data_IF_345185565782
#
_entry.id   IF_345185565782
#
_cell.length_a   1.000
_cell.length_b   1.000
_cell.length_c   1.000
_cell.angle_alpha   90.00
_cell.angle_beta   90.00
_cell.angle_gamma   90.00
#
_symmetry.space_group_name_H-M   'P 1'
#
loop_
_entity.id
_entity.type
_entity.pdbx_description
1 polymer ?
#
# COMPACT_ATOMS: atom_id res chain seq x y z
N UNK A 1 -48.88 -5.09 -32.54
CA UNK A 1 -47.54 -4.50 -32.81
C UNK A 1 -46.60 -4.74 -31.56
N UNK A 2 -45.77 -5.53 -32.47
CA UNK A 2 -44.85 -6.39 -30.66
C UNK A 2 -43.46 -5.35 -31.34
N UNK A 3 -43.08 -5.12 -29.92
CA UNK A 3 -41.92 -5.26 -29.60
C UNK A 3 -40.75 -4.12 -30.55
N UNK A 4 -40.36 -2.90 -29.79
CA UNK A 4 -38.86 -2.11 -29.35
C UNK A 4 -38.60 -2.57 -27.93
N UNK A 5 -37.88 -3.67 -27.89
CA UNK A 5 -37.14 -3.60 -26.60
C UNK A 5 -35.44 -3.65 -27.66
N UNK A 6 -35.19 -2.41 -27.64
CA UNK A 6 -33.72 -2.43 -28.17
C UNK A 6 -32.97 -3.02 -26.71
N UNK A 7 -32.59 -4.22 -27.05
CA UNK A 7 -31.16 -4.57 -25.94
C UNK A 7 -30.10 -3.62 -26.23
N UNK A 8 -30.17 -2.85 -25.31
CA UNK A 8 -28.34 -2.41 -25.78
C UNK A 8 -27.53 -3.80 -25.59
N UNK A 9 -26.73 -4.32 -26.63
CA UNK A 9 -26.17 -5.36 -26.67
C UNK A 9 -24.21 -4.86 -26.33
N UNK A 10 -24.31 -5.13 -24.88
CA UNK A 10 -22.51 -5.09 -24.39
C UNK A 10 -21.77 -5.54 -25.36
N UNK A 11 -21.05 -4.29 -26.04
CA UNK A 11 -20.28 -4.53 -27.03
C UNK A 11 -18.67 -5.64 -26.57
N UNK A 12 -19.28 -6.80 -26.07
CA UNK A 12 -17.72 -8.15 -25.42
C UNK A 12 -17.12 -8.44 -26.69
N UNK A 13 -16.19 -8.87 -26.97
CA UNK A 13 -15.28 -9.04 -28.30
C UNK A 13 -15.88 -10.84 -28.42
N UNK A 14 -16.09 -11.09 -29.34
CA UNK A 14 -16.65 -12.35 -30.24
C UNK A 14 -15.51 -13.17 -29.50
N UNK A 15 -14.21 -13.15 -29.50
CA UNK A 15 -13.22 -14.00 -28.82
C UNK A 15 -13.77 -14.35 -27.00
N UNK A 16 -14.15 -13.09 -26.49
CA UNK A 16 -14.87 -13.65 -24.90
C UNK A 16 -15.91 -14.25 -24.78
N UNK A 17 -17.20 -14.04 -26.26
CA UNK A 17 -18.30 -14.32 -26.02
C UNK A 17 -17.85 -16.38 -26.52
N UNK A 18 -16.84 -16.63 -27.33
CA UNK A 18 -16.49 -18.09 -27.78
C UNK A 18 -16.16 -18.62 -26.13
N UNK A 19 -14.87 -17.94 -25.31
CA UNK A 19 -15.05 -18.18 -24.14
C UNK A 19 -15.54 -19.08 -23.51
N UNK A 20 -16.48 -17.89 -22.72
CA UNK A 20 -17.41 -18.34 -21.81
C UNK A 20 -18.23 -18.91 -22.59
N UNK A 21 -19.02 -19.35 -23.63
CA UNK A 21 -19.96 -20.37 -24.42
C UNK A 21 -19.12 -21.96 -23.96
N UNK A 22 -17.21 -21.99 -24.09
CA UNK A 22 -17.03 -23.12 -23.65
C UNK A 22 -16.80 -23.62 -22.65
N UNK A 23 -16.69 -22.50 -21.56
CA UNK A 23 -16.61 -22.64 -20.36
C UNK A 23 -18.06 -23.21 -19.54
N UNK A 24 -19.36 -22.75 -20.07
CA UNK A 24 -20.66 -22.77 -19.86
C UNK A 24 -20.72 -24.03 -20.50
N UNK A 25 -20.02 -25.31 -20.57
CA UNK A 25 -20.20 -26.80 -20.83
C UNK A 25 -20.08 -27.37 -19.44
N UNK A 26 -19.55 -26.73 -18.77
CA UNK A 26 -19.07 -27.46 -17.41
C UNK A 26 -18.96 -26.64 -16.53
N UNK A 27 -19.89 -26.04 -16.25
CA UNK A 27 -19.72 -23.90 -15.26
C UNK A 27 -18.92 -24.90 -14.03
N UNK A 28 -19.30 -25.51 -13.20
CA UNK A 28 -19.14 -25.98 -12.04
C UNK A 28 -17.79 -26.63 -11.86
N UNK A 29 -16.89 -26.76 -12.91
CA UNK A 29 -15.13 -26.96 -12.71
C UNK A 29 -14.73 -25.90 -13.05
N UNK A 30 -15.17 -24.89 -13.60
CA UNK A 30 -14.52 -23.46 -13.32
C UNK A 30 -14.22 -22.69 -12.22
N UNK A 31 -12.62 -22.68 -11.73
CA UNK A 31 -12.84 -22.25 -10.66
C UNK A 31 -11.49 -21.50 -10.81
N UNK A 32 -11.32 -20.65 -12.13
CA UNK A 32 -10.63 -19.76 -12.58
C UNK A 32 -11.01 -19.15 -13.70
N UNK A 33 -11.67 -17.47 -13.51
CA UNK A 33 -11.90 -17.31 -14.92
C UNK A 33 -10.71 -15.94 -14.80
N UNK A 34 -10.22 -15.59 -16.19
CA UNK A 34 -9.45 -14.35 -16.20
C UNK A 34 -10.15 -13.85 -17.50
N UNK A 35 -10.44 -12.50 -17.52
CA UNK A 35 -10.96 -11.37 -18.58
C UNK A 35 -10.69 -10.51 -18.48
N UNK A 36 -9.07 -10.02 -18.44
CA UNK A 36 -8.54 -9.16 -18.36
C UNK A 36 -8.49 -8.59 -19.87
N UNK A 37 -8.71 -7.23 -20.02
CA UNK A 37 -8.13 -6.53 -21.08
C UNK A 37 -9.12 -6.81 -22.40
N UNK A 38 -10.86 -6.87 -21.57
CA UNK A 38 -11.31 -7.82 -22.53
C UNK A 38 -12.42 -5.94 -23.10
N UNK A 39 -12.32 -4.98 -23.14
CA UNK A 39 -12.77 -3.90 -23.27
C UNK A 39 -14.37 -3.93 -22.68
N UNK A 40 -14.30 -4.15 -21.34
CA UNK A 40 -15.98 -5.03 -21.16
C UNK A 40 -16.31 -3.47 -20.36
N UNK A 41 -17.32 -3.16 -20.98
CA UNK A 41 -17.96 -2.23 -19.85
C UNK A 41 -18.86 -2.63 -18.95
N UNK A 42 -19.36 -3.79 -18.73
CA UNK A 42 -20.65 -4.66 -18.11
C UNK A 42 -19.88 -6.09 -17.77
N UNK A 43 -20.00 -6.25 -16.62
CA UNK A 43 -19.88 -8.01 -16.48
C UNK A 43 -20.68 -8.87 -17.48
N UNK A 44 -19.96 -9.49 -17.91
CA UNK A 44 -20.85 -10.66 -18.59
C UNK A 44 -22.03 -11.43 -17.69
N UNK A 45 -23.23 -11.47 -17.62
CA UNK A 45 -23.89 -12.27 -17.27
C UNK A 45 -23.82 -14.06 -17.04
N UNK A 46 -23.12 -14.87 -17.68
CA UNK A 46 -22.78 -15.78 -17.85
C UNK A 46 -21.31 -16.46 -17.06
N UNK A 47 -20.81 -15.25 -16.21
CA UNK A 47 -20.24 -15.53 -15.21
C UNK A 47 -20.78 -15.84 -13.77
N UNK A 48 -21.92 -15.21 -13.58
CA UNK A 48 -22.72 -15.88 -12.39
C UNK A 48 -23.51 -17.28 -12.55
N UNK A 49 -23.01 -18.16 -13.74
CA UNK A 49 -23.18 -19.85 -13.34
C UNK A 49 -22.07 -20.13 -13.23
N UNK A 50 -20.80 -19.82 -12.89
CA UNK A 50 -19.64 -20.37 -12.49
C UNK A 50 -19.53 -20.20 -11.04
N UNK A 51 -20.25 -20.63 -10.18
CA UNK A 51 -20.91 -20.95 -8.83
C UNK A 51 -19.39 -21.50 -7.67
N UNK A 52 -18.87 -22.06 -8.68
CA UNK A 52 -17.74 -22.68 -7.87
C UNK A 52 -16.32 -21.44 -8.20
N UNK A 53 -16.21 -20.77 -8.80
CA UNK A 53 -15.34 -19.43 -8.98
C UNK A 53 -14.61 -18.53 -8.04
N UNK A 54 -13.15 -18.98 -7.93
CA UNK A 54 -12.33 -19.06 -7.06
C UNK A 54 -11.62 -17.75 -7.07
N UNK A 55 -11.26 -17.69 -8.60
CA UNK A 55 -10.63 -16.15 -9.11
C UNK A 55 -10.74 -15.60 -10.13
N UNK A 56 -11.21 -14.21 -10.00
CA UNK A 56 -11.83 -13.71 -11.17
C UNK A 56 -11.18 -12.28 -11.41
N UNK A 57 -10.44 -12.57 -12.87
CA UNK A 57 -9.50 -11.29 -12.98
C UNK A 57 -10.41 -10.11 -13.87
N UNK A 58 -10.91 -9.27 -13.49
CA UNK A 58 -11.53 -8.31 -14.44
C UNK A 58 -11.02 -6.60 -14.77
N UNK A 59 -9.25 -7.22 -14.34
CA UNK A 59 -8.31 -6.25 -14.98
C UNK A 59 -8.11 -5.32 -16.21
N UNK A 60 -7.89 -4.23 -16.41
CA UNK A 60 -8.26 -3.40 -17.46
C UNK A 60 -9.44 -3.33 -18.78
N UNK A 61 -10.40 -3.51 -17.99
CA UNK A 61 -11.55 -2.99 -18.20
C UNK A 61 -12.11 -1.90 -18.25
N UNK A 62 -13.66 -1.20 -18.49
CA UNK A 62 -13.83 -0.17 -18.66
C UNK A 62 -15.41 -0.11 -17.81
N UNK A 63 -15.42 -1.32 -16.86
CA UNK A 63 -16.31 -1.28 -15.59
C UNK A 63 -16.92 -0.04 -14.71
N UNK A 64 -17.92 0.42 -14.70
CA UNK A 64 -17.98 1.54 -14.04
C UNK A 64 -18.90 0.75 -12.50
N UNK A 65 -19.73 0.15 -12.49
CA UNK A 65 -20.30 -0.88 -11.20
C UNK A 65 -20.52 -2.21 -11.62
N UNK A 66 -20.76 -3.44 -10.44
CA UNK A 66 -21.12 -4.36 -10.25
C UNK A 66 -22.64 -4.65 -10.23
N UNK A 67 -23.26 -5.46 -11.13
CA UNK A 67 -24.38 -5.83 -10.42
C UNK A 67 -24.86 -6.56 -9.38
N UNK A 68 -25.98 -7.03 -8.84
CA UNK A 68 -26.30 -7.31 -7.84
C UNK A 68 -25.46 -8.53 -7.85
N UNK A 69 -26.05 -9.36 -8.81
CA UNK A 69 -26.05 -10.75 -9.08
C UNK A 69 -24.76 -11.18 -8.80
N UNK A 70 -23.32 -10.60 -8.72
CA UNK A 70 -22.44 -10.53 -8.07
C UNK A 70 -22.12 -11.11 -6.73
N UNK A 71 -22.95 -10.97 -6.25
CA UNK A 71 -23.33 -11.66 -4.47
C UNK A 71 -23.41 -13.28 -5.13
N UNK A 72 -23.35 -13.27 -6.23
CA UNK A 72 -23.64 -15.29 -6.57
C UNK A 72 -22.63 -15.84 -6.32
N UNK A 73 -21.36 -15.45 -6.35
CA UNK A 73 -20.12 -15.86 -6.77
C UNK A 73 -19.39 -15.82 -4.94
N UNK A 74 -20.03 -17.12 -4.14
CA UNK A 74 -19.80 -17.18 -2.73
C UNK A 74 -19.30 -17.87 -2.76
N UNK A 75 -17.75 -18.58 -3.33
CA UNK A 75 -16.51 -19.27 -2.99
C UNK A 75 -15.62 -18.11 -3.41
N UNK A 76 -16.02 -17.14 -3.87
CA UNK A 76 -14.86 -16.31 -4.78
C UNK A 76 -13.61 -15.59 -3.67
N UNK A 77 -12.70 -16.17 -3.72
CA UNK A 77 -11.57 -15.43 -2.55
C UNK A 77 -10.36 -14.41 -3.11
N UNK A 78 -10.00 -14.63 -4.43
CA UNK A 78 -9.43 -13.64 -5.22
C UNK A 78 -10.53 -12.52 -6.55
N UNK A 79 -10.48 -11.50 -6.09
CA UNK A 79 -11.12 -10.52 -7.40
C UNK A 79 -9.88 -9.22 -7.63
N UNK A 80 -10.26 -9.50 -8.85
CA UNK A 80 -8.79 -8.46 -9.41
C UNK A 80 -9.90 -7.31 -10.47
N UNK A 81 -9.48 -6.10 -9.84
CA UNK A 81 -10.75 -5.10 -10.77
C UNK A 81 -9.94 -4.36 -10.96
N UNK A 82 -8.60 -3.83 -10.52
CA UNK A 82 -7.71 -3.15 -10.83
C UNK A 82 -7.47 -2.40 -12.66
N UNK A 83 -7.42 -0.90 -12.35
CA UNK A 83 -7.37 -0.24 -14.06
C UNK A 83 -8.83 -0.41 -14.56
N UNK A 84 -9.82 0.22 -14.00
CA UNK A 84 -11.62 0.19 -14.69
C UNK A 84 -11.94 1.66 -14.34
N UNK A 85 -13.22 2.00 -14.30
CA UNK A 85 -13.81 3.21 -14.27
C UNK A 85 -14.68 2.94 -12.89
N UNK A 86 -14.34 2.32 -12.24
CA UNK A 86 -15.35 2.36 -10.34
C UNK A 86 -14.89 4.02 -10.32
N UNK A 87 -16.22 5.06 -9.68
CA UNK A 87 -16.17 6.21 -9.05
C UNK A 87 -16.33 5.91 -7.58
N UNK A 88 -17.40 4.87 -7.44
CA UNK A 88 -17.54 4.44 -6.05
C UNK A 88 -16.60 3.15 -5.72
N UNK A 89 -16.37 2.26 -4.84
CA UNK A 89 -16.27 1.85 -4.36
C UNK A 89 -17.57 0.47 -4.58
N UNK A 90 -17.32 -0.85 -4.86
CA UNK A 90 -18.35 -1.42 -5.70
C UNK A 90 -19.00 -2.31 -4.42
N UNK A 91 -20.21 -1.62 -3.86
CA UNK A 91 -20.53 -1.92 -2.14
C UNK A 91 -20.88 -4.02 -2.44
N UNK A 92 -21.34 -4.18 -3.13
CA UNK A 92 -21.80 -5.42 -3.77
C UNK A 92 -20.42 -6.34 -2.80
N UNK A 93 -19.33 -5.99 -3.27
CA UNK A 93 -18.18 -7.22 -3.40
C UNK A 93 -18.16 -7.31 -1.78
N UNK A 94 -18.60 -6.14 -0.73
CA UNK A 94 -18.65 -6.55 0.49
C UNK A 94 -19.55 -7.71 1.27
N UNK A 95 -20.20 -8.15 0.29
CA UNK A 95 -21.53 -9.50 0.71
C UNK A 95 -20.50 -10.94 0.41
N UNK A 96 -18.68 -10.67 -0.07
CA UNK A 96 -18.39 -11.60 -0.38
C UNK A 96 -17.37 -12.28 1.13
N UNK A 97 -17.87 -12.60 1.67
CA UNK A 97 -16.75 -12.39 3.01
C UNK A 97 -16.09 -13.89 2.78
N UNK A 98 -15.65 -14.52 2.04
CA UNK A 98 -14.91 -15.67 1.20
C UNK A 98 -13.62 -14.62 0.77
N UNK A 99 -13.66 -13.37 0.19
CA UNK A 99 -12.23 -13.10 -0.23
C UNK A 99 -11.23 -12.83 1.01
N UNK A 100 -9.91 -13.10 0.15
CA UNK A 100 -8.98 -12.79 0.80
C UNK A 100 -7.82 -11.81 -0.42
N UNK A 101 -8.28 -11.66 -1.34
CA UNK A 101 -7.55 -10.89 -1.99
C UNK A 101 -8.37 -9.59 -2.71
N UNK A 102 -8.16 -8.42 -2.54
CA UNK A 102 -8.99 -7.60 -3.67
C UNK A 102 -8.00 -6.46 -4.38
N UNK A 103 -8.33 -6.45 -5.58
CA UNK A 103 -7.48 -5.16 -6.16
C UNK A 103 -8.02 -4.20 -6.97
N UNK A 104 -8.59 -2.96 -6.55
CA UNK A 104 -9.37 -1.99 -7.06
C UNK A 104 -8.19 -1.07 -7.30
N UNK A 105 -7.35 -1.47 -7.71
CA UNK A 105 -6.16 -0.09 -7.63
C UNK A 105 -6.55 0.45 -9.72
N UNK A 106 -5.75 1.42 -9.49
CA UNK A 106 -5.77 2.12 -10.71
C UNK A 106 -7.67 2.49 -11.47
N UNK A 107 -8.25 2.56 -10.27
CA UNK A 107 -9.46 3.35 -10.77
C UNK A 107 -9.61 4.83 -10.50
N UNK A 108 -11.39 5.77 -9.76
CA UNK A 108 -11.77 6.77 -9.38
C UNK A 108 -12.33 6.90 -8.59
N UNK A 109 -11.81 6.34 -7.40
CA UNK A 109 -12.36 5.92 -6.52
C UNK A 109 -11.84 6.58 -5.27
N UNK A 110 -13.55 7.49 -5.25
CA UNK A 110 -13.26 8.69 -4.07
C UNK A 110 -13.84 8.33 -2.45
N UNK A 111 -14.07 7.05 -2.13
CA UNK A 111 -14.64 6.66 -0.92
C UNK A 111 -14.89 5.44 -0.45
N UNK A 112 -14.39 4.67 0.46
CA UNK A 112 -14.24 3.41 0.75
C UNK A 112 -14.96 3.47 2.04
N UNK A 113 -16.41 2.20 1.74
CA UNK A 113 -17.29 2.31 2.81
C UNK A 113 -17.82 1.56 3.98
N UNK A 114 -17.98 1.90 5.45
CA UNK A 114 -17.99 1.45 6.75
C UNK A 114 -18.27 -0.45 5.99
N UNK A 115 -18.73 -0.41 4.98
CA UNK A 115 -19.21 -1.89 4.74
C UNK A 115 -17.83 -3.13 4.58
N UNK A 116 -16.72 -2.42 4.63
CA UNK A 116 -15.50 -2.87 4.31
C UNK A 116 -15.41 -3.85 5.61
N UNK A 117 -15.54 -3.66 6.72
CA UNK A 117 -15.59 -4.36 7.59
C UNK A 117 -16.09 -5.38 7.77
N UNK A 118 -16.64 -5.92 6.76
CA UNK A 118 -17.65 -7.36 6.53
C UNK A 118 -16.50 -8.25 5.56
N UNK A 119 -15.40 -7.79 5.10
CA UNK A 119 -14.37 -8.64 4.79
C UNK A 119 -13.25 -9.26 5.66
N UNK A 120 -13.72 -9.57 6.47
CA UNK A 120 -13.18 -10.10 7.87
C UNK A 120 -12.11 -11.10 7.19
N UNK A 121 -11.93 -12.33 5.75
CA UNK A 121 -10.76 -12.92 5.65
C UNK A 121 -9.94 -12.36 4.65
N UNK A 122 -10.21 -11.07 4.26
CA UNK A 122 -9.10 -10.38 3.63
C UNK A 122 -7.89 -10.07 4.17
N UNK A 123 -6.55 -10.73 3.08
CA UNK A 123 -5.43 -10.65 3.74
C UNK A 123 -4.53 -9.19 2.56
N UNK A 124 -4.88 -8.95 1.29
CA UNK A 124 -4.52 -8.33 0.56
C UNK A 124 -5.79 -7.07 0.01
N UNK A 125 -5.60 -6.22 0.49
CA UNK A 125 -6.31 -5.21 -0.06
C UNK A 125 -5.64 -3.56 -1.30
N UNK A 126 -5.96 -3.87 -2.31
CA UNK A 126 -5.35 -2.93 -3.17
C UNK A 126 -6.07 -1.72 -3.51
N UNK A 127 -6.00 -0.48 -3.10
CA UNK A 127 -6.58 0.72 -3.59
C UNK A 127 -5.68 1.44 -4.26
N UNK A 128 -4.20 1.58 -4.25
CA UNK A 128 -3.40 2.43 -5.08
C UNK A 128 -4.13 2.85 -6.09
N UNK A 129 -3.58 4.07 -5.76
CA UNK A 129 -4.06 5.20 -7.75
C UNK A 129 -6.01 4.94 -7.85
N UNK A 130 -6.01 5.76 -7.40
CA UNK A 130 -7.55 6.24 -6.64
C UNK A 130 -7.57 7.73 -5.96
N UNK A 131 -9.36 7.85 -5.77
CA UNK A 131 -9.73 9.64 -5.40
C UNK A 131 -9.37 9.43 -3.94
N UNK A 132 -9.38 8.37 -3.60
CA UNK A 132 -9.47 8.38 -1.62
C UNK A 132 -9.37 9.60 -1.11
N UNK A 133 -9.82 10.45 -0.40
CA UNK A 133 -9.33 11.19 0.50
C UNK A 133 -9.39 11.14 1.82
N UNK A 134 -10.16 9.93 2.42
CA UNK A 134 -10.32 9.37 3.70
C UNK A 134 -10.65 7.52 3.72
N UNK A 135 -10.12 7.41 4.90
CA UNK A 135 -10.27 5.93 4.92
C UNK A 135 -11.26 6.10 6.30
N UNK A 136 -12.34 4.68 6.20
CA UNK A 136 -13.37 4.75 7.24
C UNK A 136 -12.79 3.86 8.19
N UNK A 137 -13.21 4.21 9.86
CA UNK A 137 -12.62 3.72 11.11
C UNK A 137 -12.71 1.97 10.90
N UNK A 138 -13.85 1.71 10.02
CA UNK A 138 -14.18 0.26 9.49
C UNK A 138 -12.78 -0.74 9.25
N UNK A 139 -11.99 -0.06 8.64
CA UNK A 139 -10.79 -0.56 8.09
C UNK A 139 -9.97 -1.08 9.13
N UNK A 140 -9.85 -1.02 10.40
CA UNK A 140 -9.43 -1.45 11.42
C UNK A 140 -9.71 -2.53 11.61
N UNK A 141 -11.40 -3.35 11.18
CA UNK A 141 -11.96 -4.23 11.69
C UNK A 141 -11.60 -5.81 10.39
N UNK A 142 -10.50 -5.51 9.45
CA UNK A 142 -10.02 -6.42 8.81
C UNK A 142 -8.81 -6.80 9.42
N UNK A 143 -9.03 -7.51 10.12
CA UNK A 143 -7.79 -8.03 11.09
C UNK A 143 -7.21 -8.96 10.31
N UNK A 144 -7.32 -10.19 9.58
CA UNK A 144 -6.17 -11.20 8.97
C UNK A 144 -5.48 -10.13 7.77
N UNK A 145 -5.63 -8.77 7.82
CA UNK A 145 -5.02 -7.78 6.50
C UNK A 145 -3.49 -7.76 6.62
N UNK A 146 -2.75 -8.37 5.60
CA UNK A 146 -1.39 -8.27 5.36
C UNK A 146 -0.80 -7.24 4.76
N UNK A 147 -1.41 -6.70 4.31
CA UNK A 147 -0.95 -6.05 2.72
C UNK A 147 -2.42 -4.88 2.51
N UNK A 148 -1.62 -3.72 2.92
CA UNK A 148 -2.71 -2.78 2.65
C UNK A 148 -1.78 -1.40 1.78
N UNK A 149 -2.73 -1.31 0.00
CA UNK A 149 -1.76 -0.24 -0.57
C UNK A 149 -2.77 0.60 -0.76
N UNK A 150 -2.06 1.75 -0.43
CA UNK A 150 -3.13 3.52 -0.22
C UNK A 150 -1.99 4.09 -1.32
N UNK A 151 -0.97 3.78 -1.96
CA UNK A 151 -0.52 5.11 -2.52
C UNK A 151 -0.99 5.57 -3.57
N UNK A 152 -0.79 6.67 -4.14
CA UNK A 152 -1.53 7.51 -5.01
C UNK A 152 -2.80 7.82 -4.82
N UNK A 153 -3.02 8.34 -3.75
CA UNK A 153 -4.39 8.75 -3.32
C UNK A 153 -4.10 10.33 -2.87
N UNK A 154 -5.15 10.65 -2.22
CA UNK A 154 -5.76 12.23 -1.46
C UNK A 154 -5.42 11.94 -0.53
N UNK A 155 -5.29 11.36 0.66
CA UNK A 155 -5.47 10.53 1.95
C UNK A 155 -4.74 11.69 2.47
N UNK A 156 -5.58 12.51 3.89
CA UNK A 156 -4.65 13.83 4.58
C UNK A 156 -4.23 13.01 5.92
N UNK A 157 -5.16 11.81 6.30
CA UNK A 157 -4.79 11.42 7.70
C UNK A 157 -5.10 9.57 7.19
N UNK A 158 -4.53 8.41 8.23
CA UNK A 158 -4.80 7.38 8.56
C UNK A 158 -5.31 7.54 9.60
N UNK A 159 -6.52 6.80 9.59
CA UNK A 159 -7.58 6.47 10.85
C UNK A 159 -6.65 6.24 12.41
N UNK A 160 -7.26 6.25 13.55
CA UNK A 160 -6.36 5.30 14.25
C UNK A 160 -7.07 4.01 14.83
N UNK A 161 -7.93 3.53 14.37
CA UNK A 161 -7.91 2.49 13.91
C UNK A 161 -6.89 1.18 13.41
N UNK A 162 -5.92 2.23 12.30
CA UNK A 162 -4.91 1.55 11.54
C UNK A 162 -4.58 0.60 12.60
N UNK A 163 -4.23 1.09 13.73
CA UNK A 163 -3.25 -0.01 14.80
C UNK A 163 -4.03 -1.53 15.13
N UNK A 164 -5.53 -1.23 14.68
CA UNK A 164 -6.21 -2.58 14.90
C UNK A 164 -5.35 -3.80 13.97
N UNK A 165 -5.17 -3.45 12.71
CA UNK A 165 -4.21 -4.52 11.96
C UNK A 165 -3.38 -5.16 12.43
N UNK A 166 -3.52 -5.79 13.68
CA UNK A 166 -2.09 -6.74 14.17
C UNK A 166 -1.32 -7.46 13.25
N UNK A 167 -2.03 -8.10 12.23
CA UNK A 167 -1.22 -8.74 11.46
C UNK A 167 -0.78 -8.23 9.65
N UNK A 168 -1.25 -7.02 10.23
CA UNK A 168 -0.37 -6.38 8.95
C UNK A 168 1.42 -6.23 8.55
N UNK A 169 1.66 -7.08 7.57
CA UNK A 169 2.92 -7.17 7.25
C UNK A 169 3.61 -5.63 6.14
N UNK A 170 2.51 -5.09 5.75
CA UNK A 170 3.00 -4.02 4.56
C UNK A 170 2.08 -2.71 4.52
N UNK A 171 2.30 -1.76 4.81
CA UNK A 171 1.44 -0.03 4.32
C UNK A 171 2.49 0.21 3.24
N UNK A 172 1.33 0.52 2.29
CA UNK A 172 1.82 1.39 1.18
C UNK A 172 1.19 2.77 0.98
N UNK A 173 1.50 3.47 1.94
CA UNK A 173 0.85 4.55 1.68
C UNK A 173 1.66 6.41 1.09
N UNK A 174 2.33 6.05 0.20
CA UNK A 174 3.27 6.93 -0.78
C UNK A 174 2.51 7.88 -1.06
N UNK A 175 2.81 9.14 -1.63
CA UNK A 175 2.15 9.40 -2.82
C UNK A 175 0.84 10.30 -2.51
N UNK A 176 0.80 10.72 -1.56
CA UNK A 176 -1.03 11.19 -0.84
C UNK A 176 -0.50 12.77 0.17
N UNK A 177 -1.67 12.91 0.78
CA UNK A 177 -1.68 14.41 1.64
C UNK A 177 -0.96 14.03 3.44
N UNK A 178 -0.91 12.85 3.50
CA UNK A 178 -0.78 12.41 4.90
C UNK A 178 0.19 14.11 5.83
N UNK A 179 -0.56 14.16 6.89
CA UNK A 179 0.58 15.18 7.79
C UNK A 179 0.94 14.59 9.21
N UNK A 180 0.87 13.70 9.20
CA UNK A 180 0.94 12.70 10.30
C UNK A 180 0.94 11.60 9.83
N UNK A 181 1.47 10.48 11.36
CA UNK A 181 1.77 9.23 11.59
C UNK A 181 0.49 9.22 12.81
N UNK A 182 -0.49 8.23 12.95
CA UNK A 182 -1.25 7.82 14.00
C UNK A 182 -0.27 6.84 15.28
N UNK A 183 -0.40 7.68 16.53
CA UNK A 183 0.22 6.46 17.15
C UNK A 183 0.06 5.14 17.56
N UNK A 184 -1.23 5.08 17.33
CA UNK A 184 -1.55 3.44 16.88
C UNK A 184 -0.84 2.62 15.75
N UNK A 185 -0.20 3.12 14.59
CA UNK A 185 0.92 2.40 13.89
C UNK A 185 1.83 1.39 14.95
N UNK A 186 2.07 1.78 15.93
CA UNK A 186 2.96 1.03 16.68
C UNK A 186 2.37 -0.62 17.48
N UNK A 187 0.67 -0.74 16.79
CA UNK A 187 0.28 -1.92 17.53
C UNK A 187 -0.37 -2.48 16.41
N UNK A 188 0.76 -2.43 15.32
CA UNK A 188 1.02 -3.57 13.93
C UNK A 188 2.36 -3.95 14.22
N UNK A 189 2.66 -4.36 15.24
CA UNK A 189 3.93 -5.53 15.50
C UNK A 189 4.57 -6.58 14.65
N UNK A 190 3.86 -7.06 13.29
CA UNK A 190 3.97 -7.72 12.42
C UNK A 190 4.65 -6.60 11.40
N UNK A 191 4.55 -5.47 11.34
CA UNK A 191 4.80 -4.90 10.24
C UNK A 191 6.30 -4.77 9.74
N UNK A 192 6.60 -5.06 8.30
CA UNK A 192 7.92 -5.24 7.89
C UNK A 192 8.50 -4.11 7.16
N UNK A 193 7.25 -3.44 6.20
CA UNK A 193 7.55 -2.60 5.35
C UNK A 193 6.78 -1.72 5.46
N UNK A 194 6.92 0.12 5.95
CA UNK A 194 6.32 1.28 5.78
C UNK A 194 7.14 2.36 5.24
N UNK A 195 6.35 2.50 4.17
CA UNK A 195 6.44 3.06 3.32
C UNK A 195 5.66 4.30 2.87
N UNK A 196 6.13 5.75 3.31
CA UNK A 196 5.33 7.19 3.20
C UNK A 196 5.70 8.10 2.76
N UNK A 197 6.81 7.87 2.03
CA UNK A 197 7.61 8.51 1.13
C UNK A 197 6.34 9.66 0.13
N UNK A 198 6.67 10.64 0.11
CA UNK A 198 6.47 11.90 -0.23
C UNK A 198 4.38 12.21 -0.18
N UNK A 199 4.76 12.47 1.33
CA UNK A 199 3.54 13.20 2.10
C UNK A 199 3.62 14.62 2.60
N UNK A 200 3.27 14.98 3.58
CA UNK A 200 3.20 16.08 4.12
C UNK A 200 3.81 15.75 5.67
N UNK A 201 4.07 14.95 5.96
CA UNK A 201 4.84 14.11 7.79
C UNK A 201 5.54 15.03 8.15
N UNK A 202 5.15 15.77 9.48
CA UNK A 202 6.00 16.71 9.91
C UNK A 202 6.75 15.77 11.14
N UNK A 203 6.59 14.87 11.45
CA UNK A 203 7.10 14.02 12.81
C UNK A 203 6.54 12.49 12.71
N UNK A 204 7.75 11.65 13.39
CA UNK A 204 7.10 10.53 13.75
C UNK A 204 7.10 10.33 15.02
N UNK A 205 5.66 9.28 15.31
CA UNK A 205 5.42 9.31 16.61
C UNK A 205 6.60 8.41 17.73
N UNK A 206 6.89 8.13 18.72
CA UNK A 206 7.61 7.38 19.55
C UNK A 206 7.40 5.98 19.28
N UNK A 207 6.09 5.85 19.12
CA UNK A 207 5.34 4.46 19.11
C UNK A 207 6.15 3.70 17.81
N UNK A 208 7.06 4.07 17.19
CA UNK A 208 7.54 3.41 16.16
C UNK A 208 8.05 2.88 16.04
N UNK A 209 9.08 2.86 17.72
CA UNK A 209 9.72 1.95 18.38
C UNK A 209 9.17 0.37 18.33
N UNK A 210 7.82 0.38 18.57
CA UNK A 210 7.65 -0.90 18.63
C UNK A 210 7.32 -1.47 17.41
N UNK A 211 7.90 -1.53 16.34
CA UNK A 211 7.61 -1.60 15.13
C UNK A 211 9.01 -2.95 14.65
N UNK A 212 9.43 -3.90 16.20
CA UNK A 212 10.99 -4.16 16.31
C UNK A 212 10.82 -5.03 14.73
N UNK A 213 9.97 -5.84 14.07
CA UNK A 213 10.04 -6.51 12.88
C UNK A 213 10.22 -5.68 11.15
N UNK A 214 10.59 -4.56 11.58
CA UNK A 214 10.30 -3.23 10.42
C UNK A 214 11.46 -3.57 9.86
N UNK A 215 11.58 -3.81 8.58
CA UNK A 215 12.80 -3.88 7.50
C UNK A 215 13.29 -3.39 6.85
N UNK A 216 12.37 -1.96 6.53
CA UNK A 216 12.39 -1.36 5.60
C UNK A 216 11.46 -0.10 6.26
N UNK A 217 12.13 1.38 6.21
CA UNK A 217 10.77 2.47 6.43
C UNK A 217 11.12 3.31 5.64
N UNK A 218 10.52 3.82 4.66
CA UNK A 218 10.90 5.08 3.05
C UNK A 218 10.09 5.89 4.01
N UNK A 219 10.41 7.38 4.61
CA UNK A 219 9.69 8.54 4.78
C UNK A 219 10.78 10.15 4.12
N UNK A 220 11.19 9.76 2.79
CA UNK A 220 12.11 10.96 2.02
C UNK A 220 10.57 11.43 1.58
N UNK A 221 11.22 12.70 0.83
CA UNK A 221 10.03 13.73 0.67
C UNK A 221 8.83 14.31 1.60
N UNK A 222 9.52 14.37 2.75
CA UNK A 222 8.23 14.63 3.34
C UNK A 222 8.86 15.96 4.70
N UNK A 223 8.20 16.32 5.29
CA UNK A 223 8.78 17.95 6.19
C UNK A 223 9.01 17.48 7.97
N UNK A 224 9.77 15.95 8.08
CA UNK A 224 10.69 16.08 8.89
C UNK A 224 11.52 16.90 9.49
N UNK A 225 11.69 17.11 11.00
CA UNK A 225 12.52 18.00 11.63
C UNK A 225 13.62 16.56 11.77
N UNK A 226 13.89 16.08 13.11
CA UNK A 226 13.89 14.56 13.86
C UNK A 226 13.59 13.65 13.60
N UNK A 227 14.49 12.86 14.67
CA UNK A 227 14.04 11.42 14.59
C UNK A 227 13.70 11.17 15.76
N UNK A 228 12.43 10.32 16.47
CA UNK A 228 12.46 10.18 17.93
C UNK A 228 13.74 8.94 18.35
N UNK A 229 14.57 9.22 19.47
CA UNK A 229 14.66 8.19 19.96
C UNK A 229 14.90 6.88 19.74
N UNK A 230 13.40 6.34 19.99
CA UNK A 230 12.74 5.16 19.78
C UNK A 230 13.21 4.58 18.73
N UNK A 231 13.80 5.51 17.17
CA UNK A 231 13.90 4.62 16.19
C UNK A 231 15.00 3.74 16.47
N UNK A 232 15.76 3.84 17.30
CA UNK A 232 16.94 3.15 17.30
C UNK A 232 16.47 1.67 18.20
N UNK A 233 15.25 1.17 18.31
CA UNK A 233 14.62 0.23 18.59
C UNK A 233 14.42 -0.67 17.40
N UNK A 234 14.40 -0.02 16.41
CA UNK A 234 14.18 -0.97 15.13
C UNK A 234 15.12 -1.87 14.84
N UNK A 235 15.37 -3.03 15.40
CA UNK A 235 16.88 -3.93 15.26
C UNK A 235 17.09 -4.42 14.15
N UNK A 236 15.65 -4.82 13.43
CA UNK A 236 15.40 -5.52 11.97
C UNK A 236 15.83 -4.55 10.54
N UNK A 237 15.60 -3.20 10.94
CA UNK A 237 15.93 -2.41 9.75
C UNK A 237 17.28 -2.47 9.24
N UNK A 238 16.96 -2.47 7.66
CA UNK A 238 18.14 -2.74 6.71
C UNK A 238 17.71 -1.42 5.86
N UNK A 239 17.34 -0.96 5.82
CA UNK A 239 17.10 0.42 4.98
C UNK A 239 15.96 1.11 5.39
N UNK A 240 16.98 2.65 5.88
CA UNK A 240 16.32 3.97 6.46
C UNK A 240 16.32 5.08 5.35
N UNK A 241 15.14 5.38 4.65
CA UNK A 241 15.19 6.25 3.45
C UNK A 241 14.56 7.68 3.83
N UNK A 242 15.38 8.61 4.00
CA UNK A 242 14.85 9.91 4.75
C UNK A 242 15.45 11.51 3.70
N UNK A 243 15.65 11.23 2.23
CA UNK A 243 16.07 11.98 1.55
C UNK A 243 14.95 12.86 1.63
N UNK A 244 15.39 14.07 1.25
CA UNK A 244 14.59 15.76 1.08
C UNK A 244 13.38 15.76 2.13
N UNK A 245 14.46 15.82 3.55
CA UNK A 245 13.73 16.24 4.84
C UNK A 245 14.12 17.72 5.52
N UNK A 246 13.86 18.06 6.66
CA UNK A 246 14.14 19.02 6.87
C UNK A 246 15.30 18.11 8.73
N UNK A 247 15.61 17.37 8.38
CA UNK A 247 16.35 16.68 9.72
C UNK A 247 17.59 17.63 9.92
N UNK A 248 17.56 17.98 11.12
CA UNK A 248 19.11 19.03 11.44
C UNK A 248 19.97 17.60 12.16
N UNK A 249 19.27 17.15 12.82
CA UNK A 249 20.07 15.86 13.82
C UNK A 249 19.53 14.39 13.90
N UNK A 250 20.56 13.94 14.29
CA UNK A 250 19.91 12.56 14.26
C UNK A 250 20.65 11.87 15.90
N UNK A 251 19.55 10.78 16.57
CA UNK A 251 19.88 10.87 17.83
C UNK A 251 20.92 9.92 17.93
N UNK A 252 21.30 9.94 18.89
CA UNK A 252 22.42 8.75 19.20
C UNK A 252 21.85 7.24 19.85
N UNK A 253 20.54 7.19 19.43
CA UNK A 253 20.04 5.76 19.46
C UNK A 253 20.25 4.62 17.97
N UNK A 254 20.50 6.09 16.72
CA UNK A 254 20.49 5.05 15.73
C UNK A 254 21.82 4.29 15.18
N UNK A 255 22.90 4.32 16.40
CA UNK A 255 23.84 3.17 16.68
C UNK A 255 23.53 1.70 17.25
N UNK A 256 22.00 1.90 17.17
CA UNK A 256 21.62 0.04 17.49
C UNK A 256 20.86 -0.28 16.61
N UNK A 257 21.13 0.43 15.50
CA UNK A 257 20.43 -0.18 14.11
C UNK A 257 21.61 -1.40 13.35
N UNK A 258 21.99 -2.31 14.24
CA UNK A 258 22.85 -3.15 13.76
C UNK A 258 23.05 -3.90 12.20
N UNK A 259 21.32 -3.99 12.03
CA UNK A 259 21.25 -4.48 10.72
C UNK A 259 21.06 -3.46 9.50
N UNK A 260 21.42 -2.41 9.86
CA UNK A 260 21.11 -1.39 8.54
C UNK A 260 22.18 -0.93 7.61
N UNK A 261 21.63 -1.68 6.66
CA UNK A 261 22.62 -1.54 5.06
C UNK A 261 22.52 -0.11 4.01
N UNK A 262 21.27 0.21 4.46
CA UNK A 262 21.32 1.44 3.27
C UNK A 262 20.58 2.52 4.33
N UNK A 263 21.35 4.02 4.08
CA UNK A 263 21.21 5.17 4.86
C UNK A 263 21.21 6.18 4.10
N UNK A 264 19.71 6.60 3.41
CA UNK A 264 20.11 7.67 2.96
C UNK A 264 19.66 8.97 3.39
N UNK A 265 20.21 10.53 3.44
CA UNK A 265 19.70 11.34 4.30
C UNK A 265 19.96 12.82 3.36
N UNK A 266 20.16 12.49 2.42
CA UNK A 266 20.35 13.20 1.17
C UNK A 266 19.44 14.66 1.55
N UNK A 267 19.74 15.96 1.11
CA UNK A 267 19.20 16.90 1.01
C UNK A 267 17.96 17.12 2.40
N UNK A 268 19.09 17.08 3.57
CA UNK A 268 18.30 17.40 4.73
C UNK A 268 19.36 18.82 5.46
N UNK A 269 19.11 19.36 6.75
CA UNK A 269 19.73 20.29 7.24
C UNK A 269 20.56 20.13 8.39
N UNK A 270 21.28 18.68 8.35
CA UNK A 270 22.16 18.27 9.26
C UNK A 270 23.42 19.02 8.74
N UNK A 271 24.00 19.51 10.23
CA UNK A 271 25.61 19.82 10.05
C UNK A 271 26.30 19.19 10.66
N UNK A 272 25.94 17.69 11.14
CA UNK A 272 26.93 16.98 11.95
C UNK A 272 26.58 15.62 11.70
N UNK A 273 26.74 14.57 12.23
CA UNK A 273 26.43 13.10 12.54
C UNK A 273 26.89 12.86 14.29
N UNK A 274 26.11 11.95 14.53
CA UNK A 274 26.44 11.34 15.99
C UNK A 274 27.19 10.47 15.71
N UNK A 275 28.26 10.46 16.49
CA UNK A 275 30.05 9.71 16.38
C UNK A 275 29.82 7.89 16.72
N UNK A 276 28.23 8.05 17.22
CA UNK A 276 27.66 6.35 17.11
C UNK A 276 27.39 5.86 15.84
N UNK A 277 27.29 6.98 14.75
CA UNK A 277 26.67 6.38 13.46
C UNK A 277 28.17 5.87 12.96
N UNK A 278 29.40 5.53 12.87
CA UNK A 278 30.52 5.57 12.38
C UNK A 278 30.81 4.03 13.20
N UNK A 279 29.97 3.31 14.35
CA UNK A 279 29.96 2.15 14.51
C UNK A 279 29.22 0.79 13.51
N UNK A 280 28.45 1.64 12.91
CA UNK A 280 27.52 0.54 12.40
C UNK A 280 27.77 -0.11 11.07
N UNK A 281 28.69 -1.70 11.64
CA UNK A 281 29.29 -2.78 10.58
C UNK A 281 28.68 -3.12 9.27
N UNK A 282 27.55 -2.83 9.70
CA UNK A 282 26.72 -3.50 8.46
C UNK A 282 26.37 -2.61 6.99
N UNK A 283 26.07 -1.38 7.62
CA UNK A 283 26.21 -0.01 6.40
C UNK A 283 26.94 -0.22 5.26
N UNK A 284 26.49 -0.34 4.17
CA UNK A 284 27.06 -0.38 2.67
C UNK A 284 27.02 0.54 1.63
N UNK A 285 25.80 1.44 2.36
CA UNK A 285 25.33 2.46 1.70
C UNK A 285 24.63 3.92 2.32
N UNK A 286 25.53 4.93 2.64
CA UNK A 286 25.64 5.89 3.31
C UNK A 286 25.23 7.30 2.09
N UNK A 287 24.56 7.61 2.03
CA UNK A 287 24.00 8.99 1.35
C UNK A 287 23.99 10.42 2.02
N UNK A 288 24.53 11.18 2.16
CA UNK A 288 24.83 12.57 2.55
C UNK A 288 25.11 13.62 1.92
N UNK A 289 24.64 13.93 0.32
CA UNK A 289 24.28 15.04 -0.10
C UNK A 289 23.87 16.06 -0.18
N UNK A 290 23.80 17.12 -0.43
CA UNK A 290 23.03 18.05 0.33
C UNK A 290 22.69 18.63 1.40
N UNK A 291 23.81 18.37 2.28
CA UNK A 291 23.15 18.18 3.48
C UNK A 291 23.71 20.04 4.18
N UNK A 292 24.04 20.24 5.03
CA UNK A 292 25.15 21.54 5.92
C UNK A 292 26.46 21.42 6.41
N UNK A 293 26.74 20.48 5.90
CA UNK A 293 28.21 19.84 6.55
C UNK A 293 29.04 21.23 6.22
N UNK A 294 29.92 21.77 6.97
CA UNK A 294 31.19 21.92 7.38
C UNK A 294 32.02 21.75 6.33
N UNK A 295 32.90 22.72 5.58
CA UNK A 295 33.96 21.98 4.89
C UNK A 295 35.27 21.07 5.64
N UNK A 296 35.11 21.31 6.98
CA UNK A 296 36.33 20.76 7.69
C UNK A 296 35.27 19.35 8.11
N UNK A 297 34.19 19.31 8.45
CA UNK A 297 33.75 18.11 8.51
C UNK A 297 33.23 17.11 7.70
N UNK A 298 32.98 17.81 6.36
CA UNK A 298 33.55 16.96 4.85
C UNK A 298 35.01 16.01 4.89
N UNK A 299 35.94 16.31 5.31
CA UNK A 299 36.94 15.74 5.53
C UNK A 299 36.89 14.63 6.80
N UNK A 300 36.41 15.03 7.66
CA UNK A 300 36.27 13.82 8.92
C UNK A 300 35.10 12.57 8.19
N UNK A 301 34.34 12.90 7.53
CA UNK A 301 33.15 12.00 6.86
C UNK A 301 33.94 11.05 5.90
N UNK A 302 35.01 11.27 5.09
CA UNK A 302 35.70 10.66 3.92
C UNK A 302 36.86 10.29 4.98
N UNK A 303 37.23 10.10 6.29
CA UNK A 303 37.88 9.44 6.71
C UNK A 303 37.33 8.53 7.65
N UNK A 304 36.33 8.44 8.35
CA UNK A 304 35.37 7.78 9.24
C UNK A 304 34.76 7.01 7.95
N UNK A 305 34.34 7.17 7.20
CA UNK A 305 33.49 5.97 5.89
C UNK A 305 34.47 6.08 4.73
N UNK A 306 34.09 4.49 4.29
CA UNK A 306 35.30 3.98 3.20
C UNK A 306 34.20 4.19 2.17
N UNK A 307 35.22 4.86 1.03
CA UNK A 307 34.96 6.03 -0.07
C UNK A 307 33.54 5.58 -0.75
N UNK A 308 33.33 4.03 -1.04
CA UNK A 308 32.53 2.70 -1.87
C UNK A 308 31.24 3.25 -1.11
N UNK A 309 31.78 2.92 0.19
CA UNK A 309 30.07 3.53 1.18
C UNK A 309 29.14 4.64 1.18
N UNK A 310 29.92 6.15 0.95
CA UNK A 310 29.61 7.56 1.47
C UNK A 310 29.96 7.95 -0.20
N UNK A 311 28.37 8.72 -0.16
CA UNK A 311 28.27 9.88 -1.25
C UNK A 311 27.67 10.78 -1.01
N UNK A 312 28.16 12.51 -1.21
CA UNK A 312 28.75 13.51 -0.51
C UNK A 312 28.03 14.42 -1.43
#
# INVERSE_FOLDING_TARGET
MQSKSENLKVSISERTKIQLRELLKNPLEVLKLDLHLRELEEVPPEIFEFTNLRELNLRNNHLKSLPSEFSRLKHLEKLELGGNNFREFPEVVTKIHTLTYLDLSWNAIESVPNSIESLRNLETLSLNNNQIKELPEAIGNLKNLRILALNNNSLEYLPETIGNLINLEELYAFENNLRTIPKSIGNCVNLRKLELQENFISEIPSEIGKLEKLEKLRLYKNLLRNLPDTIGNLKNLTKLLLYENQISELPESIRNLHNLVELDLSGNELMTLPESLYGLKNLSRISLANNQFPKDFIFILRERFPVSTIEL
#
